data_IF_394690473951
#
_entry.id   IF_394690473951
#
_cell.length_a   1.000
_cell.length_b   1.000
_cell.length_c   1.000
_cell.angle_alpha   90.00
_cell.angle_beta   90.00
_cell.angle_gamma   90.00
#
_symmetry.space_group_name_H-M   'P 1'
#
loop_
_entity.id
_entity.type
_entity.pdbx_description
1 polymer ?
#
# COMPACT_ATOMS: atom_id res chain seq x y z
N UNK A 1 37.91 0.94 -40.20
CA UNK A 1 37.42 2.25 -39.69
C UNK A 1 37.30 1.62 -38.58
N UNK A 2 37.66 2.96 -37.63
CA UNK A 2 38.24 2.95 -36.37
C UNK A 2 36.83 3.03 -35.41
N UNK A 3 35.83 2.35 -34.87
CA UNK A 3 35.11 2.97 -33.99
C UNK A 3 34.95 3.22 -33.04
N UNK A 4 34.53 4.75 -33.33
CA UNK A 4 34.84 5.41 -31.98
C UNK A 4 33.64 5.17 -31.15
N UNK A 5 34.05 5.50 -29.74
CA UNK A 5 33.49 4.79 -28.66
C UNK A 5 32.39 6.20 -28.43
N UNK A 6 30.87 5.50 -27.98
CA UNK A 6 29.88 6.26 -27.81
C UNK A 6 30.20 7.41 -26.74
N UNK A 7 30.18 8.27 -26.62
CA UNK A 7 30.03 9.84 -25.66
C UNK A 7 29.16 9.75 -25.05
N UNK A 8 29.56 9.13 -23.26
CA UNK A 8 27.99 9.14 -22.41
C UNK A 8 27.89 10.47 -22.00
N UNK A 9 28.87 11.40 -21.87
CA UNK A 9 27.97 12.68 -21.69
C UNK A 9 28.17 13.88 -22.99
N UNK A 10 27.70 14.54 -22.48
CA UNK A 10 27.50 15.74 -23.63
C UNK A 10 28.26 16.69 -23.61
N UNK A 11 28.67 17.14 -24.45
CA UNK A 11 29.50 18.58 -24.55
C UNK A 11 29.91 19.48 -24.21
N UNK A 12 30.83 20.18 -23.47
CA UNK A 12 30.55 21.70 -22.44
C UNK A 12 29.81 22.47 -23.84
N UNK A 13 29.18 23.35 -23.16
CA UNK A 13 28.03 24.24 -23.91
C UNK A 13 26.94 23.62 -24.57
N UNK A 14 26.37 22.85 -24.58
CA UNK A 14 25.20 21.97 -25.27
C UNK A 14 23.93 22.44 -24.71
N UNK A 15 23.12 23.06 -25.50
CA UNK A 15 21.94 23.69 -25.16
C UNK A 15 21.04 22.21 -24.16
N UNK A 16 19.85 23.07 -23.37
CA UNK A 16 19.49 22.03 -22.19
C UNK A 16 18.71 20.88 -22.78
N UNK A 17 17.80 21.44 -23.95
CA UNK A 17 16.96 19.85 -24.59
C UNK A 17 17.96 19.24 -25.32
N UNK A 18 19.17 19.31 -25.96
CA UNK A 18 20.31 18.66 -26.28
C UNK A 18 20.80 17.79 -25.37
N UNK A 19 21.21 18.08 -23.69
CA UNK A 19 21.85 17.74 -22.86
C UNK A 19 20.65 16.55 -22.10
N UNK A 20 19.01 17.16 -21.96
CA UNK A 20 18.58 15.96 -22.00
C UNK A 20 18.48 14.62 -22.47
N UNK A 21 18.71 14.80 -23.86
CA UNK A 21 18.40 13.85 -24.80
C UNK A 21 19.80 12.88 -24.72
N UNK A 22 20.69 13.68 -24.42
CA UNK A 22 21.92 12.64 -25.50
C UNK A 22 22.24 11.49 -24.41
N UNK A 23 21.77 11.05 -22.79
CA UNK A 23 22.17 9.66 -22.71
C UNK A 23 21.38 8.61 -23.55
N UNK A 24 20.13 9.10 -24.23
CA UNK A 24 19.22 8.40 -24.93
C UNK A 24 19.87 8.10 -26.45
N UNK A 25 20.13 9.55 -27.06
CA UNK A 25 21.05 9.17 -28.21
C UNK A 25 22.92 8.33 -28.35
N UNK A 26 23.45 8.63 -26.98
CA UNK A 26 24.40 7.56 -26.79
C UNK A 26 23.94 6.10 -26.49
N UNK A 27 23.14 5.70 -26.12
CA UNK A 27 22.41 4.40 -25.68
C UNK A 27 22.09 3.89 -27.10
N UNK A 28 21.63 4.64 -28.15
CA UNK A 28 20.95 4.30 -29.25
C UNK A 28 22.56 3.98 -30.06
N UNK A 29 22.81 4.73 -30.38
CA UNK A 29 24.14 4.59 -31.17
C UNK A 29 25.08 3.61 -30.52
N UNK A 30 25.09 3.20 -29.40
CA UNK A 30 26.23 2.21 -29.21
C UNK A 30 24.89 1.07 -29.45
N UNK A 31 23.37 1.22 -29.65
CA UNK A 31 22.55 -0.52 -30.04
C UNK A 31 22.99 -0.38 -31.49
N UNK A 32 23.05 0.60 -32.33
CA UNK A 32 23.36 0.24 -34.01
C UNK A 32 24.69 0.28 -34.45
N UNK A 33 25.67 0.34 -33.08
CA UNK A 33 26.92 -0.37 -33.46
C UNK A 33 27.33 -1.48 -33.47
N UNK A 34 26.35 -2.30 -32.78
CA UNK A 34 26.11 -3.62 -32.50
C UNK A 34 26.10 -4.07 -34.06
N UNK A 35 26.65 -5.67 -34.28
CA UNK A 35 26.32 -6.31 -35.67
C UNK A 35 25.35 -6.32 -36.25
N UNK A 36 25.07 -6.03 -37.66
CA UNK A 36 23.73 -6.21 -38.49
C UNK A 36 22.33 -5.31 -37.63
N UNK A 37 22.27 -4.53 -36.73
CA UNK A 37 21.29 -3.55 -35.62
C UNK A 37 21.00 -2.76 -36.66
N UNK A 38 22.13 -1.76 -37.47
CA UNK A 38 21.52 -0.64 -38.33
C UNK A 38 21.33 -1.55 -39.88
N UNK A 39 21.47 -2.69 -39.97
CA UNK A 39 20.97 -3.40 -41.27
C UNK A 39 19.31 -3.71 -41.11
N UNK A 40 19.45 -4.44 -40.13
CA UNK A 40 18.04 -4.70 -39.34
C UNK A 40 17.03 -4.10 -39.26
N UNK A 41 17.20 -2.87 -38.78
CA UNK A 41 16.63 -1.56 -39.02
C UNK A 41 15.76 -0.50 -39.47
N UNK A 42 17.12 -0.17 -40.67
CA UNK A 42 16.75 -0.13 -42.23
C UNK A 42 15.79 -1.38 -43.13
N UNK A 43 15.75 -2.30 -42.69
CA UNK A 43 15.41 -3.04 -43.56
C UNK A 43 13.84 -3.36 -42.74
N UNK A 44 13.72 -3.36 -41.75
CA UNK A 44 12.19 -2.71 -41.05
C UNK A 44 11.36 -1.50 -41.53
N UNK A 45 11.98 -0.76 -41.90
CA UNK A 45 11.08 0.52 -42.48
C UNK A 45 11.68 0.40 -44.20
N UNK A 46 11.82 -0.73 -44.78
CA UNK A 46 12.46 -0.59 -46.06
C UNK A 46 13.36 0.48 -46.69
N UNK A 47 14.23 1.17 -45.59
CA UNK A 47 15.20 1.74 -46.12
C UNK A 47 16.67 1.03 -46.44
N UNK A 48 16.47 0.24 -46.69
CA UNK A 48 18.18 -0.70 -47.21
C UNK A 48 18.50 -0.06 -48.48
N UNK A 49 17.94 -0.06 -49.66
CA UNK A 49 17.92 0.44 -50.84
C UNK A 49 18.01 2.36 -51.10
N UNK A 50 18.19 3.03 -49.70
CA UNK A 50 17.73 4.43 -50.05
C UNK A 50 18.66 5.14 -50.44
N UNK A 51 18.32 6.05 -51.24
CA UNK A 51 19.67 6.81 -51.60
C UNK A 51 20.07 8.22 -50.56
N UNK A 52 21.61 8.42 -50.94
CA UNK A 52 21.46 9.70 -49.73
C UNK A 52 20.58 10.79 -49.32
N UNK A 53 20.04 11.13 -50.50
CA UNK A 53 19.45 11.97 -50.41
C UNK A 53 18.33 12.27 -50.09
N UNK A 54 17.62 10.65 -50.46
CA UNK A 54 16.52 10.12 -49.95
C UNK A 54 16.21 10.22 -48.57
N UNK A 55 17.80 9.59 -47.78
CA UNK A 55 17.90 9.48 -46.06
C UNK A 55 17.73 10.98 -45.83
N UNK A 56 18.19 11.97 -46.54
CA UNK A 56 17.84 13.53 -45.56
C UNK A 56 17.13 13.87 -45.45
N UNK A 57 15.48 13.42 -46.55
CA UNK A 57 14.24 13.74 -46.69
C UNK A 57 13.95 13.02 -45.97
N UNK A 58 13.87 11.90 -45.60
CA UNK A 58 13.32 11.30 -44.64
C UNK A 58 14.13 11.59 -43.49
N UNK A 59 14.99 11.31 -42.89
CA UNK A 59 15.80 12.44 -41.59
C UNK A 59 14.67 13.47 -41.10
N UNK A 60 14.54 14.46 -42.54
CA UNK A 60 14.10 16.13 -41.71
C UNK A 60 12.18 15.75 -41.33
N UNK A 61 11.49 14.71 -42.24
CA UNK A 61 10.24 14.25 -41.99
C UNK A 61 10.46 13.88 -40.56
N UNK A 62 11.16 12.51 -40.51
CA UNK A 62 11.34 12.00 -38.83
C UNK A 62 11.54 12.82 -38.01
N UNK A 63 12.28 14.16 -38.09
CA UNK A 63 12.75 15.23 -37.01
C UNK A 63 11.37 16.04 -36.66
N UNK A 64 10.69 16.16 -37.84
CA UNK A 64 9.30 17.33 -37.97
C UNK A 64 8.34 16.53 -36.72
N UNK A 65 8.19 15.08 -36.50
CA UNK A 65 7.52 14.17 -35.85
C UNK A 65 8.04 13.85 -34.81
N UNK A 66 9.24 13.69 -34.27
CA UNK A 66 10.42 13.10 -33.26
C UNK A 66 9.93 13.73 -32.13
N UNK A 67 9.55 15.43 -32.00
CA UNK A 67 9.60 15.90 -30.77
C UNK A 67 8.01 15.54 -30.28
N UNK A 68 6.77 15.38 -30.96
CA UNK A 68 5.51 14.81 -30.85
C UNK A 68 5.37 13.38 -30.19
N UNK A 69 6.48 12.58 -31.14
CA UNK A 69 6.75 11.36 -30.63
C UNK A 69 7.52 10.96 -29.67
N UNK A 70 8.14 11.57 -29.01
CA UNK A 70 9.04 12.06 -27.41
C UNK A 70 8.14 12.83 -26.33
N UNK A 71 7.08 13.30 -26.18
CA UNK A 71 6.41 13.86 -25.71
C UNK A 71 5.22 12.92 -25.36
N UNK A 72 5.03 12.51 -26.58
CA UNK A 72 3.70 11.11 -26.55
C UNK A 72 4.63 9.92 -26.10
N UNK A 73 5.89 9.78 -25.57
CA UNK A 73 6.57 9.21 -25.02
C UNK A 73 6.76 9.54 -23.43
N UNK A 74 6.49 10.17 -22.78
CA UNK A 74 6.68 10.75 -21.65
C UNK A 74 5.82 9.84 -20.85
N UNK A 75 5.36 9.86 -19.56
CA UNK A 75 4.48 8.90 -18.96
C UNK A 75 4.47 10.42 -18.13
N UNK A 76 2.78 10.75 -17.94
CA UNK A 76 2.24 11.81 -17.52
C UNK A 76 1.90 11.47 -15.74
N UNK A 77 1.99 10.19 -15.73
CA UNK A 77 2.02 9.77 -14.19
C UNK A 77 3.45 9.23 -14.17
N UNK A 78 3.79 9.80 -12.80
CA UNK A 78 5.10 9.18 -12.14
C UNK A 78 4.66 7.67 -11.74
N UNK A 79 6.36 7.10 -11.98
CA UNK A 79 6.20 5.68 -11.83
C UNK A 79 6.29 5.86 -10.11
N UNK A 80 5.12 5.01 -9.29
CA UNK A 80 4.93 5.16 -7.55
C UNK A 80 6.36 4.76 -7.30
N UNK A 81 7.14 5.01 -6.39
CA UNK A 81 8.44 4.54 -5.82
C UNK A 81 8.11 3.95 -4.65
N UNK A 82 6.90 3.48 -3.62
CA UNK A 82 6.23 2.46 -2.49
C UNK A 82 5.68 1.46 -3.05
N UNK A 83 5.10 1.35 -3.99
CA UNK A 83 3.74 0.66 -4.62
C UNK A 83 4.13 -1.03 -5.06
N UNK A 84 5.46 -1.53 -4.28
CA UNK A 84 5.17 -2.75 -4.80
C UNK A 84 5.35 -3.59 -4.25
N UNK A 85 4.77 -4.75 -4.54
CA UNK A 85 3.73 -5.55 -3.36
C UNK A 85 4.42 -6.27 -2.18
N UNK A 86 5.89 -5.89 -2.13
CA UNK A 86 6.38 -6.21 -0.68
C UNK A 86 6.23 -5.01 0.36
N UNK A 87 6.42 -3.88 -0.24
CA UNK A 87 6.17 -2.32 0.60
C UNK A 87 4.52 -2.53 0.86
N UNK A 88 3.44 -2.81 -0.04
CA UNK A 88 2.19 -2.36 0.33
C UNK A 88 2.07 -3.58 1.43
N UNK A 89 2.28 -4.88 1.62
CA UNK A 89 2.29 -6.08 2.08
C UNK A 89 3.04 -5.32 3.44
N UNK A 90 3.96 -4.69 3.77
CA UNK A 90 4.66 -4.93 5.07
C UNK A 90 4.12 -3.43 5.63
N UNK A 91 3.29 -2.44 4.58
CA UNK A 91 2.43 -1.34 5.35
C UNK A 91 1.09 -1.94 5.97
N UNK A 92 0.47 -2.94 5.46
CA UNK A 92 -0.64 -3.63 5.67
C UNK A 92 -0.60 -4.64 6.72
N UNK A 93 0.48 -5.34 6.93
CA UNK A 93 0.85 -6.36 7.91
C UNK A 93 1.14 -4.77 9.44
N UNK A 94 1.78 -4.03 8.84
CA UNK A 94 2.29 -3.02 10.69
C UNK A 94 0.72 -2.48 10.62
N UNK A 95 -0.02 -2.36 9.47
CA UNK A 95 -1.26 -1.58 10.34
C UNK A 95 -2.18 -2.99 11.25
N UNK A 96 -1.96 -4.34 10.90
CA UNK A 96 -2.76 -4.77 11.35
C UNK A 96 -2.09 -5.57 12.89
N UNK A 97 -0.31 -5.76 12.68
CA UNK A 97 0.30 -6.46 13.89
C UNK A 97 1.54 -5.26 14.29
N UNK A 98 1.67 -4.26 13.51
CA UNK A 98 2.80 -3.36 14.06
C UNK A 98 3.63 -3.84 13.70
N UNK A 99 4.74 -2.89 13.65
CA UNK A 99 6.44 -2.89 12.67
C UNK A 99 7.06 -4.44 12.76
N UNK A 100 7.20 -4.81 11.84
CA UNK A 100 7.98 -6.41 11.70
C UNK A 100 7.21 -7.21 12.05
N UNK A 101 6.05 -7.68 12.03
CA UNK A 101 4.91 -8.12 11.94
C UNK A 101 4.41 -8.80 11.40
N UNK A 102 3.71 -9.82 11.36
CA UNK A 102 2.30 -10.51 10.07
C UNK A 102 1.65 -11.48 11.11
N UNK A 103 0.59 -12.28 10.08
CA UNK A 103 -0.12 -13.12 10.54
C UNK A 103 0.23 -14.49 10.99
N UNK A 104 1.79 -14.65 10.51
CA UNK A 104 2.58 -16.24 11.18
C UNK A 104 3.18 -15.96 11.90
N UNK A 105 3.57 -14.76 13.04
CA UNK A 105 4.31 -14.65 13.87
C UNK A 105 3.33 -14.33 15.00
N UNK A 106 3.78 -14.69 16.28
CA UNK A 106 2.93 -14.54 17.19
C UNK A 106 2.66 -12.80 17.63
N UNK A 107 1.47 -12.64 18.49
CA UNK A 107 1.17 -11.54 18.82
C UNK A 107 1.93 -11.23 19.99
N UNK A 108 2.36 -10.17 20.09
CA UNK A 108 2.91 -9.29 21.86
C UNK A 108 2.64 -8.02 21.51
N UNK A 109 2.17 -7.35 22.94
CA UNK A 109 1.92 -6.24 23.07
C UNK A 109 2.36 -5.52 22.84
N UNK A 110 4.03 -5.68 22.84
CA UNK A 110 4.79 -4.21 22.36
C UNK A 110 5.17 -4.12 20.62
N UNK A 111 4.53 -4.58 19.90
CA UNK A 111 4.11 -4.76 18.56
C UNK A 111 2.92 -4.44 18.54
N UNK A 112 2.11 -4.54 19.39
CA UNK A 112 0.70 -3.67 18.78
C UNK A 112 0.09 -2.96 19.69
N UNK A 113 1.00 -2.35 20.90
CA UNK A 113 0.55 -0.75 21.74
C UNK A 113 1.86 -0.38 21.45
N UNK A 114 3.22 -0.49 21.32
CA UNK A 114 4.24 0.01 21.85
C UNK A 114 4.67 0.16 23.23
N UNK A 115 3.87 -0.87 24.37
CA UNK A 115 3.89 -1.09 25.68
C UNK A 115 4.31 -2.55 25.60
N UNK A 116 4.78 -2.74 27.05
CA UNK A 116 4.67 -4.42 27.76
C UNK A 116 3.64 -4.24 28.56
N UNK A 117 3.86 -5.49 29.43
CA UNK A 117 2.84 -5.74 30.90
C UNK A 117 1.51 -5.55 31.26
N UNK A 118 0.82 -5.05 30.40
CA UNK A 118 -0.22 -4.62 30.47
C UNK A 118 -1.19 -5.53 30.72
N UNK A 119 -2.14 -5.63 31.49
CA UNK A 119 -3.33 -6.38 31.56
C UNK A 119 -4.85 -6.05 30.78
N UNK A 120 -5.61 -6.57 30.60
CA UNK A 120 -6.62 -6.14 29.61
C UNK A 120 -7.05 -5.02 29.97
N UNK A 121 -7.75 -4.41 31.31
CA UNK A 121 -8.33 -3.62 31.84
C UNK A 121 -7.55 -2.15 31.47
N UNK A 122 -5.78 -2.27 31.41
CA UNK A 122 -4.93 -1.20 31.42
C UNK A 122 -5.17 -1.06 29.99
N UNK A 123 -4.75 -2.40 29.01
CA UNK A 123 -4.71 -2.12 27.45
C UNK A 123 -5.73 -1.87 26.75
N UNK A 124 -6.46 -2.01 26.88
CA UNK A 124 -8.17 -1.16 26.59
C UNK A 124 -8.87 -0.34 26.71
N UNK A 125 -8.33 0.24 27.66
CA UNK A 125 -8.88 1.54 28.36
C UNK A 125 -9.83 1.55 29.50
N UNK A 126 -10.11 0.90 30.51
CA UNK A 126 -10.36 0.41 31.59
C UNK A 126 -9.39 1.10 32.71
N UNK A 127 -8.68 0.64 33.10
CA UNK A 127 -8.02 1.13 34.48
C UNK A 127 -6.52 2.34 33.97
N UNK A 128 -6.43 2.44 32.96
CA UNK A 128 -5.89 3.29 32.45
C UNK A 128 -6.24 4.40 30.97
N UNK A 129 -5.83 5.17 30.62
CA UNK A 129 -5.97 5.79 29.85
C UNK A 129 -5.23 5.67 28.44
N UNK A 130 -6.31 4.91 27.54
CA UNK A 130 -5.59 4.67 26.35
C UNK A 130 -6.31 5.13 25.25
N UNK A 131 -5.24 6.63 24.60
CA UNK A 131 -5.59 7.67 23.99
C UNK A 131 -5.45 7.10 21.83
N UNK A 132 -4.65 6.37 22.20
CA UNK A 132 -4.89 5.60 20.55
C UNK A 132 -4.60 4.80 20.19
N UNK A 133 -5.65 4.03 19.34
CA UNK A 133 -5.50 2.80 18.44
C UNK A 133 -4.70 2.46 17.85
N UNK A 134 -3.80 1.82 17.92
CA UNK A 134 -2.43 1.45 17.02
C UNK A 134 -2.63 1.17 15.95
N UNK A 135 -2.72 -0.45 16.02
CA UNK A 135 -2.82 -1.60 15.22
C UNK A 135 -4.14 -1.91 15.17
N UNK A 136 -4.66 -3.02 14.22
CA UNK A 136 -5.66 -3.53 13.80
C UNK A 136 -6.14 -4.56 14.86
N UNK A 137 -5.15 -5.47 15.29
CA UNK A 137 -4.88 -6.86 16.48
C UNK A 137 -5.09 -6.25 17.44
N UNK A 138 -4.35 -5.41 18.08
CA UNK A 138 -4.85 -4.62 19.01
C UNK A 138 -6.33 -4.28 19.64
N UNK A 139 -6.89 -3.74 18.69
CA UNK A 139 -8.31 -3.50 18.81
C UNK A 139 -9.41 -4.56 18.52
N UNK A 140 -8.67 -5.20 17.62
CA UNK A 140 -9.79 -6.70 17.73
C UNK A 140 -9.29 -7.65 19.07
N UNK A 141 -8.33 -7.45 19.66
CA UNK A 141 -7.93 -8.40 21.20
C UNK A 141 -9.12 -7.93 22.09
N UNK A 142 -8.85 -5.96 21.97
CA UNK A 142 -9.75 -5.74 23.04
C UNK A 142 -11.20 -5.83 22.68
N UNK A 143 -11.80 -6.15 21.37
CA UNK A 143 -13.53 -6.23 21.07
C UNK A 143 -13.47 -8.00 21.43
N UNK A 144 -12.15 -8.82 21.01
CA UNK A 144 -12.76 -10.01 21.08
C UNK A 144 -12.17 -10.96 22.34
N UNK A 145 -11.36 -10.40 22.97
CA UNK A 145 -10.72 -11.14 23.90
C UNK A 145 -11.57 -10.96 25.68
N UNK A 146 -10.65 -11.14 26.32
CA UNK A 146 -11.75 -11.16 27.85
C UNK A 146 -10.93 -10.80 28.47
N UNK A 147 -10.79 -10.71 30.12
CA UNK A 147 -9.89 -10.41 30.98
C UNK A 147 -9.54 -11.58 31.47
N UNK A 148 -8.41 -11.62 32.19
CA UNK A 148 -7.90 -12.97 32.75
C UNK A 148 -9.42 -14.01 33.80
N UNK A 149 -9.24 -14.87 33.58
CA UNK A 149 -9.77 -15.78 34.62
C UNK A 149 -11.12 -15.94 33.71
N UNK A 150 -11.68 -15.63 32.69
CA UNK A 150 -12.85 -15.87 32.02
C UNK A 150 -12.58 -16.40 30.43
N UNK A 151 -12.70 -17.71 30.55
CA UNK A 151 -11.74 -18.80 29.90
C UNK A 151 -13.34 -19.75 29.25
N UNK A 152 -14.38 -18.62 29.60
CA UNK A 152 -15.52 -19.89 28.68
C UNK A 152 -15.95 -18.72 28.11
N UNK A 153 -16.10 -17.62 27.70
CA UNK A 153 -16.37 -16.80 26.71
C UNK A 153 -15.92 -16.08 25.83
N UNK A 154 -16.44 -16.35 24.60
CA UNK A 154 -15.94 -16.00 23.12
C UNK A 154 -16.86 -14.84 22.82
N UNK A 155 -16.82 -13.27 22.96
CA UNK A 155 -17.68 -12.51 22.81
C UNK A 155 -17.66 -11.75 21.24
N UNK A 156 -16.87 -12.23 20.42
CA UNK A 156 -17.16 -12.00 19.02
C UNK A 156 -17.77 -13.38 18.05
N UNK A 157 -18.03 -14.24 19.15
CA UNK A 157 -19.07 -16.05 18.43
C UNK A 157 -19.79 -15.62 19.39
N UNK A 158 -21.27 -15.25 18.72
CA UNK A 158 -22.89 -15.95 19.11
C UNK A 158 -22.22 -17.22 19.99
N UNK A 159 -22.87 -17.03 21.42
CA UNK A 159 -22.97 -17.84 22.00
C UNK A 159 -21.58 -19.24 22.23
N UNK A 160 -20.56 -17.98 21.88
CA UNK A 160 -19.22 -18.74 21.85
C UNK A 160 -18.36 -19.14 23.62
N UNK A 161 -18.20 -20.14 23.78
CA UNK A 161 -17.57 -20.48 24.79
C UNK A 161 -16.38 -21.23 24.93
N UNK A 162 -15.50 -20.91 23.99
CA UNK A 162 -14.24 -20.92 24.13
C UNK A 162 -13.64 -20.24 24.87
N UNK A 163 -12.20 -20.10 24.77
CA UNK A 163 -11.09 -19.31 25.55
C UNK A 163 -10.14 -18.24 25.03
N UNK A 164 -10.72 -17.07 24.94
CA UNK A 164 -9.89 -16.00 24.41
C UNK A 164 -9.49 -14.95 24.90
N UNK A 165 -9.34 -15.54 26.39
CA UNK A 165 -8.79 -14.43 27.64
C UNK A 165 -7.12 -13.78 27.51
N UNK A 166 -7.20 -13.01 28.07
CA UNK A 166 -5.89 -12.65 27.62
C UNK A 166 -5.04 -13.06 28.79
N UNK A 167 -3.48 -12.70 28.86
CA UNK A 167 -2.69 -13.44 29.94
C UNK A 167 -2.97 -12.25 30.42
N UNK A 168 -2.35 -12.33 32.05
CA UNK A 168 -1.89 -11.61 33.14
C UNK A 168 -1.28 -10.04 32.62
N UNK A 169 -0.64 -10.13 32.05
CA UNK A 169 0.03 -8.87 31.80
C UNK A 169 0.39 -9.28 30.32
N UNK A 170 -0.05 -9.59 29.11
CA UNK A 170 -0.36 -9.92 28.00
C UNK A 170 -1.41 -9.93 27.04
N UNK A 171 -0.96 -9.84 25.69
CA UNK A 171 -2.03 -10.13 24.61
C UNK A 171 -2.42 -11.30 25.29
N UNK A 172 -3.44 -12.01 24.24
CA UNK A 172 -3.87 -13.34 24.35
C UNK A 172 -2.51 -14.24 23.25
N UNK A 173 -2.36 -15.86 23.39
CA UNK A 173 -1.10 -16.04 23.12
C UNK A 173 -1.63 -16.70 22.32
N UNK A 174 -0.55 -17.66 21.22
CA UNK A 174 -1.02 -17.88 19.99
C UNK A 174 -2.49 -19.06 19.76
N UNK A 175 -2.89 -19.76 20.46
CA UNK A 175 -3.78 -20.65 20.49
C UNK A 175 -5.12 -19.88 20.81
N UNK A 176 -5.16 -18.96 21.90
CA UNK A 176 -6.13 -18.12 21.87
C UNK A 176 -6.26 -16.92 21.13
N UNK A 177 -5.76 -16.22 20.27
CA UNK A 177 -4.99 -15.44 19.24
C UNK A 177 -5.89 -16.29 18.09
N UNK A 178 -5.22 -17.26 17.58
CA UNK A 178 -5.89 -18.22 16.48
C UNK A 178 -7.37 -18.21 16.32
N UNK A 179 -8.09 -18.91 17.96
CA UNK A 179 -9.51 -18.49 17.94
C UNK A 179 -10.42 -17.25 17.58
N UNK A 180 -9.67 -15.96 17.94
CA UNK A 180 -10.15 -14.73 18.03
C UNK A 180 -10.29 -14.63 16.53
N UNK A 181 -8.79 -15.22 15.46
CA UNK A 181 -8.91 -14.85 14.36
C UNK A 181 -9.96 -15.97 13.79
N UNK A 182 -10.63 -16.98 13.91
CA UNK A 182 -11.01 -18.20 13.52
C UNK A 182 -13.02 -17.56 14.04
N UNK A 183 -12.84 -16.65 14.62
CA UNK A 183 -14.26 -15.98 14.56
C UNK A 183 -14.56 -14.89 13.40
N UNK A 184 -13.63 -14.23 12.25
CA UNK A 184 -13.76 -13.93 11.34
C UNK A 184 -14.16 -14.52 10.20
N UNK A 185 -15.23 -13.50 9.59
CA UNK A 185 -15.81 -14.71 8.58
C UNK A 185 -14.70 -15.10 7.59
N UNK A 186 -15.04 -15.75 6.83
CA UNK A 186 -14.06 -16.82 5.76
C UNK A 186 -14.46 -15.69 4.76
N UNK A 187 -13.68 -14.83 3.70
CA UNK A 187 -13.31 -14.40 2.60
C UNK A 187 -12.74 -14.85 1.52
N UNK A 188 -13.36 -15.50 0.52
CA UNK A 188 -12.56 -15.90 -1.00
C UNK A 188 -11.62 -15.27 -1.26
N UNK A 189 -10.47 -15.81 -1.57
CA UNK A 189 -9.33 -14.77 -1.63
C UNK A 189 -9.42 -14.01 -3.15
N UNK A 190 -9.38 -12.83 -2.90
CA UNK A 190 -9.48 -11.98 -3.88
C UNK A 190 -8.46 -10.64 -3.94
N UNK A 191 -7.87 -10.05 -4.88
CA UNK A 191 -6.57 -8.92 -5.08
C UNK A 191 -7.26 -7.99 -4.34
N UNK A 192 -6.47 -7.40 -3.64
CA UNK A 192 -7.04 -6.14 -2.79
C UNK A 192 -6.88 -4.56 -3.54
N UNK A 193 -7.44 -3.87 -3.35
CA UNK A 193 -7.97 -2.84 -4.27
C UNK A 193 -7.85 -1.94 -3.43
N UNK A 194 -7.70 -0.65 -3.74
CA UNK A 194 -8.09 1.02 -3.24
C UNK A 194 -9.58 0.92 -2.69
N UNK A 195 -10.33 0.51 -3.63
CA UNK A 195 -11.85 0.18 -3.50
C UNK A 195 -12.23 -0.21 -2.08
N UNK A 196 -11.88 -1.67 -2.29
CA UNK A 196 -11.94 -2.74 -1.30
C UNK A 196 -11.32 -2.19 -0.17
N UNK A 197 -10.21 -1.85 0.23
CA UNK A 197 -9.27 -1.10 1.08
C UNK A 197 -10.53 0.04 1.76
N UNK A 198 -10.56 0.75 1.01
CA UNK A 198 -11.29 2.27 1.73
C UNK A 198 -13.28 1.47 2.08
N UNK A 199 -13.63 0.58 1.47
CA UNK A 199 -14.52 0.03 2.04
C UNK A 199 -14.82 -0.11 3.46
N UNK A 200 -13.62 -1.17 3.56
CA UNK A 200 -13.60 -1.41 4.88
C UNK A 200 -13.11 -0.80 6.00
N UNK A 201 -12.39 0.49 5.10
CA UNK A 201 -11.79 0.99 6.22
C UNK A 201 -13.29 2.04 6.51
N UNK A 202 -14.34 2.39 5.73
CA UNK A 202 -15.35 3.11 6.24
C UNK A 202 -16.44 2.27 6.78
N UNK A 203 -16.44 1.06 6.52
CA UNK A 203 -17.25 -0.13 7.21
C UNK A 203 -16.51 -0.06 9.26
N UNK A 204 -15.37 -0.15 9.12
CA UNK A 204 -14.77 0.06 10.41
C UNK A 204 -14.85 1.28 11.37
N UNK A 205 -15.10 2.10 10.73
CA UNK A 205 -14.95 3.39 11.10
C UNK A 205 -16.69 3.38 11.48
N UNK A 206 -17.73 3.09 11.19
CA UNK A 206 -18.97 2.95 11.26
C UNK A 206 -19.14 2.10 12.50
N UNK A 207 -18.17 1.47 13.31
CA UNK A 207 -17.84 0.58 14.48
C UNK A 207 -16.90 1.50 15.49
N UNK A 208 -17.02 2.63 15.46
CA UNK A 208 -16.82 3.45 16.50
C UNK A 208 -17.39 4.46 16.79
N UNK A 209 -18.35 4.43 18.10
CA UNK A 209 -18.78 5.14 18.94
C UNK A 209 -18.37 6.37 19.75
N UNK A 210 -19.46 7.17 19.86
CA UNK A 210 -18.85 8.07 21.02
C UNK A 210 -19.56 8.12 21.90
N UNK A 211 -18.85 8.70 23.52
CA UNK A 211 -20.21 9.45 23.83
C UNK A 211 -20.13 11.14 24.51
N UNK A 212 -19.41 11.89 23.70
CA UNK A 212 -19.48 13.00 23.95
C UNK A 212 -17.99 13.08 24.41
N UNK A 213 -17.28 12.71 25.00
CA UNK A 213 -15.98 12.77 25.64
C UNK A 213 -14.50 11.47 25.08
N UNK A 214 -15.27 10.66 24.98
CA UNK A 214 -14.36 9.40 24.65
C UNK A 214 -14.90 8.29 23.40
N UNK A 215 -14.41 7.98 22.83
CA UNK A 215 -14.67 6.88 21.91
C UNK A 215 -14.31 5.04 22.02
N UNK A 216 -15.53 4.46 21.52
CA UNK A 216 -15.13 3.00 21.87
C UNK A 216 -14.89 2.53 20.47
N UNK A 217 -14.59 1.45 20.38
CA UNK A 217 -14.06 0.54 18.96
C UNK A 217 -14.88 -0.63 19.71
N UNK A 218 -16.48 -0.99 18.59
CA UNK A 218 -16.65 -2.16 18.51
C UNK A 218 -18.38 -1.60 19.40
N UNK A 219 -19.40 -2.67 19.74
CA UNK A 219 -20.71 -2.59 19.83
C UNK A 219 -20.81 -2.07 21.49
N UNK A 220 -21.97 -1.33 21.64
CA UNK A 220 -22.09 -0.68 23.02
C UNK A 220 -23.33 -1.84 23.44
N UNK A 221 -22.85 -2.87 24.00
CA UNK A 221 -23.47 -3.28 24.94
C UNK A 221 -24.44 -2.00 25.79
N UNK A 222 -25.24 -2.33 26.40
CA UNK A 222 -25.96 -0.95 26.88
C UNK A 222 -24.78 -0.77 28.78
N UNK A 223 -24.15 -1.61 29.29
CA UNK A 223 -23.61 -1.29 30.49
C UNK A 223 -21.47 -1.30 29.70
N UNK A 224 -21.23 -0.58 28.98
CA UNK A 224 -20.17 0.01 28.64
C UNK A 224 -19.59 0.44 29.53
N UNK A 225 -20.44 1.61 30.86
CA UNK A 225 -20.45 2.56 31.74
C UNK A 225 -19.87 2.42 33.16
N UNK A 226 -19.94 1.12 33.55
CA UNK A 226 -19.23 1.07 34.65
C UNK A 226 -19.05 -0.54 35.83
N UNK A 227 -20.55 -1.46 35.24
CA UNK A 227 -20.83 -2.52 35.44
C UNK A 227 -20.94 -4.02 34.79
N UNK A 228 -19.69 -4.90 34.80
CA UNK A 228 -19.75 -6.26 34.75
C UNK A 228 -19.71 -6.60 33.60
N UNK A 229 -18.70 -7.17 33.10
CA UNK A 229 -18.47 -8.65 32.60
C UNK A 229 -18.08 -8.16 30.16
N UNK A 230 -18.40 -7.48 30.21
CA UNK A 230 -17.99 -7.62 28.49
C UNK A 230 -17.88 -5.72 28.44
N UNK A 231 -16.71 -5.38 28.84
CA UNK A 231 -16.09 -4.11 29.08
C UNK A 231 -15.63 -3.49 27.64
N UNK A 232 -16.32 -2.45 26.80
CA UNK A 232 -15.95 -1.85 25.79
C UNK A 232 -14.51 -1.30 25.34
N UNK A 233 -13.60 -1.74 24.40
CA UNK A 233 -12.34 -1.07 24.63
C UNK A 233 -12.64 0.87 24.23
N UNK A 234 -11.82 1.03 25.13
CA UNK A 234 -12.55 3.10 25.07
C UNK A 234 -11.16 3.69 24.47
N UNK A 235 -10.86 4.77 24.03
CA UNK A 235 -10.29 5.63 23.54
C UNK A 235 -10.45 7.23 24.07
N UNK A 236 -9.56 7.38 25.46
CA UNK A 236 -9.62 8.41 26.49
C UNK A 236 -9.83 9.90 26.04
N UNK A 237 -10.50 10.59 26.02
CA UNK A 237 -10.97 12.04 25.45
C UNK A 237 -10.18 11.99 23.98
N UNK A 238 -11.01 11.36 23.38
CA UNK A 238 -10.89 10.54 21.79
C UNK A 238 -11.65 12.21 21.06
N UNK A 239 -12.91 12.58 21.77
CA UNK A 239 -13.56 13.40 20.89
C UNK A 239 -13.65 14.87 21.80
N UNK A 240 -13.02 14.62 23.41
CA UNK A 240 -12.83 15.75 23.81
C UNK A 240 -12.17 17.30 23.54
N UNK A 241 -13.06 18.22 23.56
CA UNK A 241 -12.80 19.59 22.46
C UNK A 241 -12.99 19.78 21.19
N UNK A 242 -14.14 19.05 20.71
CA UNK A 242 -14.28 19.02 19.53
C UNK A 242 -13.09 17.74 18.54
N UNK A 243 -12.83 17.14 19.36
CA UNK A 243 -12.15 15.92 18.77
C UNK A 243 -12.44 15.21 17.79
N UNK A 244 -11.75 14.89 16.75
CA UNK A 244 -11.99 13.72 15.72
C UNK A 244 -11.57 12.29 16.39
N UNK A 245 -12.23 11.37 16.66
CA UNK A 245 -12.26 10.26 16.88
C UNK A 245 -11.09 9.21 15.91
N UNK A 246 -11.84 9.44 14.82
CA UNK A 246 -10.51 8.74 13.57
C UNK A 246 -9.60 9.28 13.33
N UNK A 247 -8.85 9.77 14.04
CA UNK A 247 -7.59 10.30 14.40
C UNK A 247 -6.78 9.91 15.07
N UNK A 248 -7.00 8.91 16.16
CA UNK A 248 -7.31 8.24 17.02
C UNK A 248 -6.62 6.82 17.30
N UNK A 249 -7.13 6.87 15.58
CA UNK A 249 -7.09 4.79 15.37
C UNK A 249 -6.04 4.74 14.00
N UNK A 250 -5.50 5.07 14.38
CA UNK A 250 -3.86 5.15 13.43
C UNK A 250 -3.95 3.94 12.47
N UNK A 251 -4.42 2.71 12.62
CA UNK A 251 -4.70 1.56 11.52
C UNK A 251 -5.95 1.94 10.46
N UNK A 252 -6.62 2.80 10.82
CA UNK A 252 -7.36 3.29 9.55
C UNK A 252 -6.69 4.26 8.71
N UNK A 253 -5.80 5.35 9.16
CA UNK A 253 -5.30 6.13 8.63
C UNK A 253 -3.83 5.50 7.64
N UNK A 254 -3.73 4.06 7.94
CA UNK A 254 -2.37 3.69 7.67
C UNK A 254 -3.04 2.72 6.58
N UNK A 255 -4.27 2.36 6.54
CA UNK A 255 -5.05 1.39 5.45
C UNK A 255 -5.37 2.68 4.29
N UNK A 256 -5.92 3.76 4.68
CA UNK A 256 -6.34 4.69 4.00
C UNK A 256 -4.84 5.10 2.96
N UNK A 257 -3.40 5.49 3.72
CA UNK A 257 -2.30 5.58 2.90
C UNK A 257 -2.09 4.41 1.47
N UNK A 258 -2.83 3.09 2.17
CA UNK A 258 -2.18 1.80 1.60
C UNK A 258 -3.07 2.08 0.12
N UNK A 259 -4.56 2.54 0.56
CA UNK A 259 -5.33 2.32 -0.39
C UNK A 259 -4.88 3.80 -1.47
N UNK A 260 -4.42 4.94 -0.89
CA UNK A 260 -4.09 6.05 -2.30
C UNK A 260 -2.13 5.44 -2.74
N UNK A 261 -1.84 4.84 -2.35
CA UNK A 261 -0.62 3.66 -2.92
C UNK A 261 -0.99 2.65 -4.05
N UNK A 262 -2.40 2.15 -3.86
CA UNK A 262 -2.66 1.17 -4.71
C UNK A 262 -3.46 2.03 -5.98
N UNK A 263 -4.23 3.12 -5.57
CA UNK A 263 -4.68 3.76 -6.70
C UNK A 263 -3.67 4.40 -7.91
N UNK A 264 -2.41 5.18 -7.11
CA UNK A 264 -1.01 5.72 -7.65
C UNK A 264 -0.77 4.80 -8.49
N UNK A 265 -0.74 3.27 -8.62
CA UNK A 265 -0.12 1.92 -9.11
C UNK A 265 -0.93 1.89 -10.03
N UNK A 266 -2.53 2.00 -10.26
CA UNK A 266 -3.63 1.58 -10.84
C UNK A 266 -3.30 2.66 -11.77
N UNK A 267 -3.29 4.01 -11.70
CA UNK A 267 -3.42 5.47 -12.90
C UNK A 267 -1.70 4.63 -13.71
N UNK A 268 -0.59 4.74 -12.57
CA UNK A 268 0.27 4.41 -13.39
C UNK A 268 0.33 3.06 -14.29
N UNK A 269 0.12 2.09 -13.97
CA UNK A 269 -0.38 0.71 -14.88
C UNK A 269 -1.02 1.06 -16.49
N UNK A 270 -2.40 1.90 -16.03
CA UNK A 270 -3.41 2.32 -17.23
C UNK A 270 -2.49 3.22 -18.28
N UNK A 271 -1.62 3.95 -17.43
CA UNK A 271 -1.07 4.95 -18.70
C UNK A 271 0.40 4.61 -19.17
N UNK A 272 0.65 3.65 -18.43
CA UNK A 272 1.79 2.08 -19.33
C UNK A 272 1.47 0.95 -19.99
N UNK A 273 -0.30 0.96 -20.05
CA UNK A 273 -0.94 0.12 -21.18
C UNK A 273 -1.43 0.99 -22.14
N UNK A 274 -1.64 2.21 -21.87
CA UNK A 274 -2.37 3.03 -23.15
C UNK A 274 -1.08 3.05 -24.03
N UNK A 275 0.62 3.26 -23.22
CA UNK A 275 1.59 3.57 -24.04
C UNK A 275 1.77 2.78 -24.72
N UNK A 276 1.81 1.35 -24.33
CA UNK A 276 2.19 0.13 -25.31
C UNK A 276 1.35 0.04 -25.74
N UNK A 277 0.22 0.27 -26.21
CA UNK A 277 -0.76 -0.01 -27.18
C UNK A 277 -0.94 0.50 -27.97
N UNK A 278 -0.52 1.90 -28.15
CA UNK A 278 0.12 3.28 -29.05
C UNK A 278 1.41 2.90 -29.69
N UNK A 279 2.02 2.00 -29.37
CA UNK A 279 3.67 1.47 -30.08
C UNK A 279 3.66 0.73 -30.34
N UNK A 280 2.32 -0.24 -30.76
CA UNK A 280 2.35 -1.19 -31.74
C UNK A 280 2.98 -1.02 -32.77
N UNK A 281 3.63 -1.53 -33.04
CA UNK A 281 3.93 -1.46 -34.76
C UNK A 281 3.27 -2.02 -35.58
N UNK A 282 2.85 -1.85 -36.60
CA UNK A 282 1.63 -2.40 -37.26
C UNK A 282 2.02 -3.48 -37.81
N UNK A 283 2.43 -4.72 -37.87
CA UNK A 283 3.18 -5.86 -38.10
C UNK A 283 2.01 -5.84 -39.40
N UNK A 284 2.34 -5.25 -40.47
CA UNK A 284 1.77 -5.40 -41.92
C UNK A 284 1.60 -6.68 -42.32
N UNK A 285 0.82 -7.27 -42.78
CA UNK A 285 0.20 -8.34 -43.85
C UNK A 285 0.95 -7.59 -45.10
#
# INVERSE_FOLDING_TARGET
MTKVEPMETSPAGTHSDRKNMWSRWAAIEADLAKLGREEAMLKAYNLETTWTDQKELIRQQVAANADAALEATTLSEPKPTEADDNALTTAINTAIYGAGKDAGKDVDQQALTGQTGQAYASSCGKDAAVTESKTLAHAVACVCGTAQAKNNEEPCIANGAGNVQWEASDVPQEQKWAKIQAACPKVTPQPLTATRIRSAVAAASGAIITDGTHASIGHMDTDCDDHSNTECPRLTNAEQNDGDPLTKVLWLQQFTAVATKLDQRQKYNIALTKKRKTYKPSTGK
#
